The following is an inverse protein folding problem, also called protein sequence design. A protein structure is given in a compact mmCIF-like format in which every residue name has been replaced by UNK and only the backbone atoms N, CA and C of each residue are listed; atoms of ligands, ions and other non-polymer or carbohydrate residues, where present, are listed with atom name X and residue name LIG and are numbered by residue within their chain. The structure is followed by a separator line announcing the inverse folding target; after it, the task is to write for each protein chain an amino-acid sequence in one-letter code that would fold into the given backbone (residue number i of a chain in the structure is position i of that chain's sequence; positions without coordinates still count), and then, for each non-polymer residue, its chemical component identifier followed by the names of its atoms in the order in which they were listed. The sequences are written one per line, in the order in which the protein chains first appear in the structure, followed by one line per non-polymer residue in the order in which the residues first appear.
data_IF_573052747713
#
_entry.id   IF_573052747713
#
_cell.length_a   1.000
_cell.length_b   1.000
_cell.length_c   1.000
_cell.angle_alpha   90.00
_cell.angle_beta   90.00
_cell.angle_gamma   90.00
#
_symmetry.space_group_name_H-M   'P 1'
#
loop_
_entity.id
_entity.type
_entity.pdbx_description
1 polymer ?
#
# COMPACT_ATOMS: atom_id res chain seq x y z
N UNK A 1 59.03 54.57 8.60
CA UNK A 1 58.03 54.38 10.35
C UNK A 1 56.32 54.20 9.76
N UNK A 2 56.44 54.94 9.40
CA UNK A 2 55.16 55.40 9.43
C UNK A 2 54.08 54.14 8.35
N UNK A 3 54.74 53.72 7.36
CA UNK A 3 53.78 52.40 6.87
C UNK A 3 53.44 51.14 7.31
N UNK A 4 54.70 50.92 8.21
CA UNK A 4 54.50 49.64 9.71
C UNK A 4 53.53 49.48 10.33
N UNK A 5 53.12 50.84 10.81
CA UNK A 5 51.85 51.11 11.70
C UNK A 5 50.52 51.10 11.23
N UNK A 6 50.77 51.56 9.99
CA UNK A 6 49.57 51.38 8.87
C UNK A 6 48.97 49.70 8.50
N UNK A 7 49.91 48.99 8.15
CA UNK A 7 49.85 47.68 7.53
C UNK A 7 49.35 46.72 9.25
N UNK A 8 49.91 47.34 10.06
CA UNK A 8 49.52 46.42 11.89
C UNK A 8 48.25 46.95 11.58
N UNK A 9 47.63 47.92 12.10
CA UNK A 9 46.52 48.70 12.25
C UNK A 9 45.64 47.98 11.20
N UNK A 10 45.70 47.49 10.03
CA UNK A 10 44.87 46.66 8.97
C UNK A 10 44.45 45.45 8.64
N UNK A 11 45.91 44.75 9.80
CA UNK A 11 46.08 43.55 10.16
C UNK A 11 44.73 43.40 11.65
N UNK A 12 44.98 44.11 12.30
CA UNK A 12 43.96 43.58 13.73
C UNK A 12 42.62 44.44 13.35
N UNK A 13 42.37 45.27 12.17
CA UNK A 13 40.66 45.54 11.94
C UNK A 13 40.09 44.44 11.23
N UNK A 14 41.27 43.29 10.51
CA UNK A 14 40.47 42.73 9.59
C UNK A 14 40.05 41.42 11.20
N UNK A 15 41.00 41.52 11.91
CA UNK A 15 40.44 40.25 12.97
C UNK A 15 39.20 40.34 13.06
N UNK A 16 38.78 41.43 13.94
CA UNK A 16 37.66 41.67 14.50
C UNK A 16 36.64 41.40 13.60
N UNK A 17 36.67 41.03 12.39
CA UNK A 17 35.25 40.77 11.39
C UNK A 17 34.81 39.29 11.39
N UNK A 18 35.25 38.54 12.24
CA UNK A 18 35.04 36.73 11.85
C UNK A 18 34.57 36.28 13.21
N UNK A 19 34.33 37.12 14.39
CA UNK A 19 33.19 36.89 15.17
C UNK A 19 32.00 36.70 14.83
N UNK A 20 31.70 35.98 14.02
CA UNK A 20 30.39 35.10 13.64
C UNK A 20 29.40 34.67 14.84
N UNK A 21 28.50 35.53 14.66
CA UNK A 21 28.26 35.32 15.96
C UNK A 21 26.81 34.44 15.84
N UNK A 22 27.31 32.60 16.07
CA UNK A 22 27.04 31.52 15.68
C UNK A 22 25.63 31.24 16.41
N UNK A 23 25.75 31.80 18.04
CA UNK A 23 25.10 31.36 18.68
C UNK A 23 23.46 32.34 18.33
N UNK A 24 22.97 33.57 17.32
CA UNK A 24 22.07 34.33 17.30
C UNK A 24 21.63 33.60 15.97
N UNK A 25 21.30 32.72 15.69
CA UNK A 25 21.34 31.87 14.33
C UNK A 25 20.62 30.66 14.84
N UNK A 26 20.97 30.32 16.08
CA UNK A 26 19.78 29.01 16.59
C UNK A 26 18.82 30.17 17.26
N UNK A 27 18.05 30.49 16.99
CA UNK A 27 16.87 30.62 16.92
C UNK A 27 15.43 29.39 17.37
N UNK A 28 15.39 29.48 18.51
CA UNK A 28 14.79 28.57 18.89
C UNK A 28 13.16 28.56 18.26
N UNK A 29 12.49 28.34 17.21
CA UNK A 29 11.46 28.20 16.56
C UNK A 29 10.16 28.04 17.51
N UNK A 30 9.75 29.20 18.23
CA UNK A 30 8.60 29.31 19.10
C UNK A 30 7.28 28.92 18.58
N UNK A 31 6.58 27.72 18.34
CA UNK A 31 5.47 27.86 17.72
C UNK A 31 5.15 27.54 17.02
N UNK A 32 6.41 26.68 16.22
CA UNK A 32 6.42 25.50 15.07
C UNK A 32 6.97 24.34 15.55
N UNK A 33 6.07 23.12 14.72
CA UNK A 33 6.00 21.74 14.98
C UNK A 33 7.29 21.02 14.40
N UNK A 34 7.88 21.06 15.24
CA UNK A 34 9.69 20.22 14.63
C UNK A 34 9.55 18.49 15.15
N UNK A 35 10.12 17.77 14.35
CA UNK A 35 10.16 16.43 14.38
C UNK A 35 10.76 15.99 15.87
N UNK A 36 11.72 17.03 16.19
CA UNK A 36 11.83 16.46 18.18
C UNK A 36 10.97 17.00 19.30
N UNK A 37 9.80 17.92 18.59
CA UNK A 37 8.64 17.82 19.86
C UNK A 37 7.71 17.82 19.04
N UNK A 38 7.44 17.32 18.25
CA UNK A 38 5.67 17.02 17.92
C UNK A 38 5.62 15.21 18.25
N UNK A 39 6.33 14.78 18.01
CA UNK A 39 6.12 13.30 18.79
C UNK A 39 6.02 12.89 20.07
N UNK A 40 5.22 13.62 20.54
CA UNK A 40 5.31 13.27 22.48
C UNK A 40 4.29 12.79 22.92
N UNK A 41 3.05 13.02 22.71
CA UNK A 41 1.88 12.16 22.86
C UNK A 41 1.47 11.19 22.46
N UNK A 42 0.21 10.80 23.28
CA UNK A 42 -0.63 9.65 22.17
C UNK A 42 -1.24 10.16 21.21
N UNK A 43 -2.03 11.47 21.65
CA UNK A 43 -2.20 11.66 20.00
C UNK A 43 -1.20 11.85 19.01
N UNK A 44 -0.64 12.49 18.99
CA UNK A 44 0.65 12.28 18.16
C UNK A 44 1.27 11.22 17.45
N UNK A 45 1.62 10.35 18.24
CA UNK A 45 1.81 9.09 18.15
C UNK A 45 0.32 8.24 16.98
N UNK A 46 -1.01 8.32 17.74
CA UNK A 46 -1.93 8.51 16.86
C UNK A 46 -2.06 8.77 15.62
N UNK A 47 -1.69 10.27 15.13
CA UNK A 47 -1.27 11.26 13.82
C UNK A 47 -0.69 10.42 13.05
N UNK A 48 0.65 10.30 13.74
CA UNK A 48 1.59 9.88 13.28
C UNK A 48 1.84 8.43 12.46
N UNK A 49 1.00 7.28 12.90
CA UNK A 49 0.79 5.92 12.23
C UNK A 49 -0.62 5.94 11.43
N UNK A 50 -1.53 7.46 11.26
CA UNK A 50 -2.40 7.31 10.66
C UNK A 50 -1.90 7.17 9.51
N UNK A 51 -0.89 8.69 9.20
CA UNK A 51 -0.01 8.71 8.25
C UNK A 51 0.32 7.57 7.11
N UNK A 52 0.85 6.51 7.83
CA UNK A 52 0.87 5.14 7.48
C UNK A 52 -0.35 4.48 6.63
N UNK A 53 -1.40 4.47 7.12
CA UNK A 53 -2.82 4.11 6.60
C UNK A 53 -2.95 4.57 5.39
N UNK A 54 -2.54 6.39 5.58
CA UNK A 54 -3.00 7.14 4.63
C UNK A 54 -2.30 6.87 2.87
N UNK A 55 -0.94 6.80 3.41
CA UNK A 55 0.11 6.55 2.03
C UNK A 55 -0.39 5.33 1.82
N UNK A 56 -0.82 4.08 2.84
CA UNK A 56 -0.75 2.75 2.41
C UNK A 56 -2.24 2.67 0.78
N UNK A 57 -3.14 3.18 1.56
CA UNK A 57 -4.01 3.37 0.63
C UNK A 57 -3.69 4.17 -0.94
N UNK A 58 -3.10 4.86 -1.17
CA UNK A 58 -2.49 5.24 -2.17
C UNK A 58 -1.63 4.99 -2.84
N UNK A 59 -1.13 3.58 -2.57
CA UNK A 59 -0.73 2.19 -3.31
C UNK A 59 -1.45 1.12 -4.03
N UNK A 60 -3.09 1.26 -3.67
CA UNK A 60 -4.18 0.04 -4.36
C UNK A 60 -3.84 0.52 -5.22
N UNK A 61 -4.12 1.61 -6.13
CA UNK A 61 -4.60 1.55 -7.46
C UNK A 61 -3.44 1.15 -8.31
N UNK A 62 -2.22 1.77 -8.36
CA UNK A 62 -1.04 1.39 -9.37
C UNK A 62 -0.44 0.15 -9.11
N UNK A 63 -1.09 -0.35 -7.73
CA UNK A 63 -0.83 -1.98 -7.70
C UNK A 63 -1.65 -2.23 -8.58
N UNK A 64 -3.05 -2.43 -8.09
CA UNK A 64 -4.05 -2.97 -9.08
C UNK A 64 -3.87 -2.92 -10.05
N UNK A 65 -3.32 -2.02 -11.43
CA UNK A 65 -3.29 -2.20 -12.48
C UNK A 65 -1.99 -2.77 -12.78
N UNK A 66 -0.71 -2.84 -11.92
CA UNK A 66 0.47 -3.40 -12.80
C UNK A 66 -0.11 -4.94 -12.02
N UNK A 67 -0.54 -5.62 -10.88
CA UNK A 67 -0.80 -6.73 -10.52
C UNK A 67 -1.84 -7.51 -11.83
N UNK A 68 -2.70 -6.96 -11.87
CA UNK A 68 -4.29 -7.63 -12.39
C UNK A 68 -3.40 -7.78 -14.09
N UNK A 69 -2.86 -6.65 -14.94
CA UNK A 69 -2.28 -5.94 -16.66
C UNK A 69 -0.95 -7.07 -16.60
N UNK A 70 -0.47 -7.34 -15.88
CA UNK A 70 1.46 -8.32 -16.10
C UNK A 70 0.72 -9.81 -15.91
N UNK A 71 -0.60 -9.69 -15.33
CA UNK A 71 -1.21 -11.58 -15.33
C UNK A 71 -1.43 -11.79 -16.49
N UNK A 72 -1.66 -13.46 -16.46
CA UNK A 72 -2.67 -14.24 -17.55
C UNK A 72 -3.97 -13.97 -17.06
N UNK A 73 -4.19 -13.38 -16.21
CA UNK A 73 -5.58 -13.52 -16.11
C UNK A 73 -6.65 -12.44 -16.64
N UNK A 74 -6.05 -11.83 -16.78
CA UNK A 74 -6.96 -10.23 -17.58
C UNK A 74 -6.52 -9.48 -18.76
N UNK A 75 -6.44 -8.83 -19.64
CA UNK A 75 -6.46 -8.22 -20.85
C UNK A 75 -6.77 -6.60 -20.93
N UNK A 76 -6.07 -5.96 -21.26
CA UNK A 76 -6.47 -4.59 -21.46
C UNK A 76 -7.51 -4.38 -22.77
N UNK A 77 -8.99 -3.86 -22.33
CA UNK A 77 -9.65 -3.47 -23.59
C UNK A 77 -10.22 -2.31 -23.31
N UNK A 78 -10.99 -1.43 -23.87
CA UNK A 78 -11.73 0.01 -23.67
C UNK A 78 -11.16 0.25 -24.99
N UNK A 79 -11.62 1.77 -24.77
CA UNK A 79 -11.35 2.90 -25.76
C UNK A 79 -10.52 3.87 -25.13
N UNK A 80 -9.70 4.40 -26.29
CA UNK A 80 -8.75 5.65 -26.33
C UNK A 80 -7.44 5.29 -25.84
N UNK A 81 -6.45 6.63 -26.07
CA UNK A 81 -5.22 6.62 -25.62
C UNK A 81 -4.78 6.09 -23.72
N UNK A 82 -5.97 5.98 -22.90
CA UNK A 82 -5.90 5.23 -21.42
C UNK A 82 -5.70 4.07 -21.66
N UNK A 83 -6.54 3.17 -22.77
CA UNK A 83 -6.51 2.11 -23.27
C UNK A 83 -4.99 1.60 -23.85
N UNK A 84 -4.61 2.62 -24.61
CA UNK A 84 -3.26 2.07 -24.46
C UNK A 84 -2.30 2.18 -23.88
N UNK A 85 -2.49 2.76 -22.49
CA UNK A 85 -1.59 3.26 -21.35
C UNK A 85 -1.80 1.25 -20.99
N UNK A 86 -3.17 0.78 -20.60
CA UNK A 86 -3.27 -0.70 -20.01
C UNK A 86 -2.54 -1.26 -21.05
N UNK A 87 -3.17 -1.52 -22.24
CA UNK A 87 -2.16 -2.30 -23.46
C UNK A 87 -0.68 -2.60 -23.25
N UNK A 88 0.21 -1.87 -23.25
CA UNK A 88 1.37 -1.40 -22.94
C UNK A 88 1.88 -2.85 -21.81
N UNK A 89 1.30 -2.86 -20.42
CA UNK A 89 1.02 -3.56 -19.59
C UNK A 89 0.74 -4.62 -20.05
N UNK A 90 -0.25 -4.77 -20.40
CA UNK A 90 -0.81 -6.53 -21.44
C UNK A 90 0.30 -6.90 -21.92
N UNK A 91 0.69 -6.16 -23.20
CA UNK A 91 2.05 -6.33 -23.95
C UNK A 91 3.35 -6.91 -23.39
N UNK A 92 3.65 -6.06 -22.60
CA UNK A 92 5.10 -6.06 -21.52
C UNK A 92 5.73 -4.62 -22.55
N UNK A 93 5.15 -3.93 -23.71
CA UNK A 93 6.16 -2.98 -23.86
C UNK A 93 5.82 -1.47 -23.38
N UNK A 94 5.98 -1.72 -22.03
CA UNK A 94 6.03 -0.17 -21.21
C UNK A 94 7.74 -0.45 -21.06
N UNK A 95 8.14 1.07 -20.17
CA UNK A 95 9.60 1.41 -20.24
C UNK A 95 9.56 1.85 -18.44
N UNK A 96 10.75 2.04 -17.64
CA UNK A 96 10.72 2.25 -16.64
C UNK A 96 9.91 3.46 -16.39
N UNK A 97 9.91 4.38 -17.29
CA UNK A 97 9.15 5.71 -17.00
C UNK A 97 7.67 5.47 -17.17
N UNK A 98 7.01 4.70 -16.88
CA UNK A 98 5.80 3.89 -16.81
C UNK A 98 4.56 4.71 -15.34
N UNK A 99 3.99 5.62 -15.79
CA UNK A 99 3.55 6.59 -14.65
C UNK A 99 3.24 5.75 -13.44
N UNK A 100 2.38 4.51 -14.00
CA UNK A 100 2.06 3.44 -12.45
C UNK A 100 3.20 2.83 -11.44
N UNK A 101 4.02 2.59 -12.55
CA UNK A 101 5.34 2.29 -12.03
C UNK A 101 5.97 3.28 -10.99
N UNK A 102 6.23 3.89 -11.89
CA UNK A 102 6.68 5.36 -10.84
C UNK A 102 5.91 5.79 -9.25
N UNK A 103 4.59 5.77 -9.77
CA UNK A 103 3.57 5.84 -8.67
C UNK A 103 3.64 5.36 -7.52
N UNK A 104 3.52 3.87 -7.69
CA UNK A 104 3.80 2.60 -7.04
C UNK A 104 4.78 2.70 -5.99
N UNK A 105 6.26 2.61 -6.98
CA UNK A 105 7.40 3.14 -6.63
C UNK A 105 7.43 4.29 -5.45
N UNK A 106 7.32 4.83 -5.70
CA UNK A 106 7.03 6.50 -4.76
C UNK A 106 6.32 6.14 -3.55
N UNK A 107 5.01 5.71 -3.95
CA UNK A 107 3.78 5.28 -2.78
C UNK A 107 4.77 5.00 -1.76
N UNK A 108 4.96 3.18 -2.02
CA UNK A 108 5.62 2.37 -1.11
C UNK A 108 6.78 2.99 -0.48
N UNK A 109 7.68 3.70 -0.95
CA UNK A 109 8.58 4.46 -0.15
C UNK A 109 7.89 5.79 1.00
N UNK A 110 7.15 6.29 0.59
CA UNK A 110 6.08 7.24 1.12
C UNK A 110 5.60 6.81 2.75
N UNK A 111 5.33 5.19 2.31
CA UNK A 111 5.33 4.69 3.23
C UNK A 111 6.11 4.05 4.37
N UNK A 112 7.38 3.56 3.80
CA UNK A 112 8.41 3.32 4.63
C UNK A 112 9.12 4.48 5.30
N UNK A 113 9.09 6.01 4.68
CA UNK A 113 9.17 7.06 5.07
C UNK A 113 8.29 7.49 6.47
N UNK A 114 6.86 7.73 6.28
CA UNK A 114 6.36 7.28 7.35
C UNK A 114 6.10 6.58 8.58
N UNK A 115 6.53 5.19 8.28
CA UNK A 115 6.92 4.06 8.87
C UNK A 115 8.16 4.31 9.92
N UNK A 116 9.15 5.25 9.48
CA UNK A 116 10.49 5.51 9.72
C UNK A 116 10.43 6.63 10.46
N UNK A 117 9.76 7.61 10.35
CA UNK A 117 9.45 8.80 11.31
C UNK A 117 8.69 7.94 12.58
N UNK A 118 7.80 7.38 12.55
CA UNK A 118 7.17 6.63 13.84
C UNK A 118 7.83 5.98 14.32
N UNK A 119 9.10 5.32 13.81
CA UNK A 119 10.01 4.53 14.41
C UNK A 119 10.97 5.27 15.18
N UNK A 120 11.52 6.31 14.10
CA UNK A 120 12.31 7.63 15.62
C UNK A 120 12.17 8.16 16.49
N UNK A 121 11.03 9.13 16.17
CA UNK A 121 9.96 9.67 17.04
C UNK A 121 9.12 9.30 17.89
N UNK A 122 8.44 8.44 17.56
CA UNK A 122 7.74 8.03 18.82
C UNK A 122 8.26 7.35 19.71
N UNK A 123 7.97 7.81 21.00
CA UNK A 123 8.55 6.78 22.00
C UNK A 123 7.84 5.73 22.36
N UNK A 124 8.29 4.77 23.15
CA UNK A 124 7.22 3.53 23.88
C UNK A 124 7.24 3.59 25.62
N UNK A 125 7.10 4.72 25.96
CA UNK A 125 6.44 5.02 27.41
C UNK A 125 4.97 4.65 27.64
N UNK A 126 4.19 4.68 26.42
CA UNK A 126 2.76 3.96 26.24
C UNK A 126 2.23 2.92 25.85
N UNK A 127 1.56 2.15 26.00
CA UNK A 127 0.67 1.25 25.37
C UNK A 127 0.11 2.09 24.01
N UNK A 128 -0.38 3.01 23.48
CA UNK A 128 -0.40 3.99 22.48
C UNK A 128 0.81 4.36 21.18
N UNK A 129 1.71 4.04 22.03
CA UNK A 129 3.15 4.53 21.33
C UNK A 129 3.48 3.58 20.65
N UNK A 130 3.39 2.27 21.94
CA UNK A 130 4.10 0.94 21.62
C UNK A 130 3.41 -0.04 20.23
N UNK A 131 2.18 0.52 20.35
CA UNK A 131 1.40 -0.30 19.50
C UNK A 131 1.45 0.35 18.25
N UNK A 132 1.91 1.84 18.09
CA UNK A 132 1.78 2.73 17.01
C UNK A 132 3.52 2.36 15.98
N UNK A 133 4.47 1.97 16.84
CA UNK A 133 5.55 1.54 16.58
C UNK A 133 5.48 0.15 15.78
N UNK A 134 4.56 -0.72 16.84
CA UNK A 134 4.74 -2.55 16.13
C UNK A 134 3.61 -1.84 14.61
N UNK A 135 2.46 -1.32 15.03
CA UNK A 135 2.07 -1.31 13.49
C UNK A 135 3.19 -0.94 12.35
N UNK A 136 3.62 0.50 12.37
CA UNK A 136 4.67 1.22 11.56
C UNK A 136 5.69 -0.02 10.93
N UNK A 137 6.14 -0.69 11.92
CA UNK A 137 6.91 -2.03 11.30
C UNK A 137 6.62 -2.93 10.58
N UNK A 138 5.38 -3.14 10.69
CA UNK A 138 4.18 -4.13 9.86
C UNK A 138 4.30 -3.53 8.59
N UNK A 139 3.76 -2.03 8.31
CA UNK A 139 3.89 -0.90 7.56
C UNK A 139 4.93 -0.88 6.55
N UNK A 140 6.34 -1.07 7.14
CA UNK A 140 7.60 -0.77 6.51
C UNK A 140 7.47 -2.21 5.65
N UNK A 141 7.12 -3.23 6.63
CA UNK A 141 7.58 -4.96 5.90
C UNK A 141 7.03 -5.05 4.69
N UNK A 142 5.45 -4.92 4.72
CA UNK A 142 4.77 -4.63 3.97
C UNK A 142 4.93 -3.65 2.59
N UNK A 143 5.49 -2.97 2.74
CA UNK A 143 6.10 -2.03 1.54
C UNK A 143 7.57 -2.65 0.92
N UNK A 144 8.31 -3.36 1.95
CA UNK A 144 9.53 -3.91 1.13
C UNK A 144 9.18 -5.23 0.50
N UNK A 145 8.09 -6.35 1.24
CA UNK A 145 7.44 -7.00 0.32
C UNK A 145 6.93 -6.54 -0.90
N UNK A 146 6.30 -5.90 -1.08
CA UNK A 146 5.78 -5.38 -2.18
C UNK A 146 7.17 -4.51 -3.21
N UNK A 147 8.15 -4.06 -2.57
CA UNK A 147 9.12 -3.36 -3.54
C UNK A 147 10.13 -5.27 -4.00
N UNK A 148 10.25 -6.01 -3.13
CA UNK A 148 10.89 -6.96 -3.34
C UNK A 148 10.35 -7.80 -4.50
N UNK A 149 9.01 -7.89 -4.27
CA UNK A 149 8.36 -8.39 -5.37
C UNK A 149 8.65 -8.07 -7.19
N UNK A 150 8.59 -6.90 -6.94
CA UNK A 150 8.20 -6.09 -8.53
C UNK A 150 9.65 -5.78 -8.54
N UNK A 151 10.66 -5.23 -7.78
CA UNK A 151 11.75 -4.48 -8.46
C UNK A 151 13.26 -5.37 -7.78
N UNK A 152 12.69 -6.22 -7.46
CA UNK A 152 14.21 -7.25 -6.43
C UNK A 152 14.65 -7.06 -5.58
N UNK A 153 15.66 -5.85 -5.74
CA UNK A 153 16.33 -5.26 -4.81
C UNK A 153 16.45 -3.45 -4.51
N UNK A 154 15.48 -2.99 -4.11
CA UNK A 154 15.12 -1.79 -3.80
C UNK A 154 15.88 -1.32 -3.32
N UNK A 155 16.26 0.22 -2.96
CA UNK A 155 16.89 0.76 -1.70
C UNK A 155 16.56 0.73 -0.47
N UNK A 156 17.53 -0.20 0.77
CA UNK A 156 17.56 -0.58 1.78
C UNK A 156 16.85 0.90 2.93
N UNK A 157 15.90 1.79 2.85
CA UNK A 157 15.97 3.08 3.82
C UNK A 157 15.17 2.29 5.70
N UNK A 158 16.30 2.04 6.09
CA UNK A 158 15.58 1.89 7.46
C UNK A 158 15.19 3.10 8.65
N UNK A 159 15.47 4.23 7.99
CA UNK A 159 15.44 5.60 9.26
C UNK A 159 14.99 6.87 8.09
N UNK A 160 14.83 7.93 8.39
CA UNK A 160 14.22 8.96 7.73
C UNK A 160 16.02 9.21 7.18
N UNK A 161 15.84 9.85 5.89
CA UNK A 161 17.13 10.20 5.35
C UNK A 161 17.58 11.74 5.24
N UNK A 162 18.76 11.77 5.56
CA UNK A 162 19.43 13.20 5.54
C UNK A 162 19.56 14.15 4.60
N UNK A 163 19.41 14.86 4.08
CA UNK A 163 19.80 15.46 2.53
C UNK A 163 21.53 14.68 1.87
N UNK A 164 21.79 14.61 2.71
CA UNK A 164 23.46 13.59 1.64
C UNK A 164 22.77 12.35 2.04
N UNK A 165 22.32 11.75 2.17
CA UNK A 165 21.88 10.51 2.17
C UNK A 165 20.69 9.88 1.39
N UNK A 166 20.45 10.69 0.42
CA UNK A 166 19.46 10.70 -0.89
C UNK A 166 19.72 9.97 -1.64
N UNK A 167 21.15 9.90 -2.34
CA UNK A 167 21.62 9.12 -3.33
C UNK A 167 21.69 8.03 -2.62
N UNK A 168 20.77 6.64 -2.25
CA UNK A 168 21.29 5.49 -2.08
C UNK A 168 21.09 4.22 -3.19
N UNK A 169 21.94 3.35 -2.92
CA UNK A 169 22.03 2.33 -3.84
C UNK A 169 21.28 1.45 -3.54
N UNK A 170 21.00 0.40 -4.64
CA UNK A 170 20.45 -0.84 -4.75
C UNK A 170 20.85 -1.71 -3.28
N UNK A 171 19.66 -2.15 -2.98
CA UNK A 171 19.84 -3.03 -1.57
C UNK A 171 20.58 -4.06 -1.61
N UNK A 172 20.85 -5.38 -0.68
CA UNK A 172 20.65 -6.27 -1.02
C UNK A 172 19.77 -7.20 -0.49
N UNK A 173 19.84 -8.63 -1.46
CA UNK A 173 17.92 -9.42 -1.33
C UNK A 173 18.17 -9.83 -0.04
N UNK A 174 19.19 -10.35 0.59
CA UNK A 174 19.58 -11.20 2.06
C UNK A 174 19.01 -9.89 3.31
N UNK A 175 19.24 -9.06 2.88
CA UNK A 175 19.34 -7.84 4.52
C UNK A 175 17.86 -7.19 3.81
N UNK A 176 16.87 -7.31 2.86
CA UNK A 176 15.91 -6.52 2.43
C UNK A 176 14.94 -7.41 3.01
N UNK A 177 15.33 -9.08 3.07
CA UNK A 177 14.49 -10.14 3.45
C UNK A 177 14.87 -10.13 5.26
N UNK A 178 15.94 -9.90 5.34
CA UNK A 178 15.83 -9.57 7.16
C UNK A 178 15.74 -8.82 7.92
N UNK A 179 15.44 -7.68 7.14
CA UNK A 179 14.12 -6.34 7.86
C UNK A 179 13.44 -6.86 7.85
N UNK A 180 12.63 -7.14 6.79
CA UNK A 180 11.07 -7.85 6.83
C UNK A 180 10.97 -9.08 7.69
N UNK A 181 11.72 -10.03 8.06
CA UNK A 181 11.62 -10.86 8.90
C UNK A 181 11.69 -10.10 10.14
N UNK A 182 12.61 -8.84 10.58
CA UNK A 182 12.61 -8.61 11.93
C UNK A 182 11.71 -7.58 12.04
N UNK A 183 11.17 -6.88 11.30
CA UNK A 183 10.15 -6.51 11.63
C UNK A 183 8.81 -7.12 11.74
N UNK A 184 8.31 -8.22 11.14
CA UNK A 184 6.90 -8.72 11.14
C UNK A 184 7.41 -9.30 12.60
N UNK A 185 8.38 -10.22 12.69
CA UNK A 185 9.21 -11.01 14.02
C UNK A 185 8.43 -10.12 15.43
N UNK A 186 9.13 -8.86 15.33
CA UNK A 186 9.40 -8.16 16.42
C UNK A 186 8.00 -7.89 16.53
N UNK A 187 7.50 -7.29 15.57
CA UNK A 187 5.85 -6.76 15.68
C UNK A 187 4.85 -7.86 15.92
N UNK A 188 5.00 -9.21 15.59
CA UNK A 188 3.78 -10.12 16.21
C UNK A 188 4.17 -10.66 18.09
N UNK A 189 5.68 -10.61 17.98
CA UNK A 189 5.93 -10.88 19.64
C UNK A 189 6.00 -9.68 20.47
N UNK A 190 5.85 -8.37 20.25
CA UNK A 190 5.43 -6.91 20.87
C UNK A 190 4.53 -7.52 21.59
N UNK A 191 3.29 -8.00 21.44
CA UNK A 191 2.18 -8.01 22.49
C UNK A 191 1.70 -6.94 21.87
N UNK A 192 1.83 -5.90 21.44
CA UNK A 192 1.02 -4.71 21.14
C UNK A 192 0.17 -4.73 20.08
N UNK A 193 0.23 -5.55 18.91
CA UNK A 193 -0.86 -5.39 18.09
C UNK A 193 -2.50 -5.84 18.79
N UNK A 194 -3.16 -5.34 18.04
CA UNK A 194 -4.48 -5.67 18.41
C UNK A 194 -4.78 -6.73 17.37
N UNK A 195 -5.61 -7.65 18.85
CA UNK A 195 -6.28 -9.39 18.26
C UNK A 195 -7.43 -9.26 18.03
N UNK A 196 -8.01 -9.94 16.76
CA UNK A 196 -9.24 -10.11 16.86
C UNK A 196 -9.41 -11.16 17.73
N UNK A 197 -10.75 -11.36 18.57
CA UNK A 197 -11.47 -11.89 19.64
C UNK A 197 -12.35 -12.95 19.29
N UNK A 198 -13.02 -12.91 17.82
CA UNK A 198 -13.93 -14.15 17.38
C UNK A 198 -14.29 -13.57 16.14
N UNK A 199 -14.74 -14.74 15.58
CA UNK A 199 -15.05 -15.01 13.57
C UNK A 199 -16.04 -13.26 13.30
N UNK A 200 -17.11 -12.55 13.90
CA UNK A 200 -17.66 -11.99 13.70
C UNK A 200 -16.93 -10.52 14.51
N UNK A 201 -15.69 -10.33 15.04
CA UNK A 201 -15.21 -9.34 15.20
C UNK A 201 -14.22 -9.04 14.16
N UNK A 202 -14.37 -7.95 14.18
CA UNK A 202 -13.19 -7.17 13.00
C UNK A 202 -12.68 -5.35 13.30
N UNK A 203 -11.46 -5.14 13.11
CA UNK A 203 -11.09 -4.33 13.16
C UNK A 203 -10.21 -3.83 12.27
N UNK A 204 -10.20 -1.94 12.25
CA UNK A 204 -9.68 -1.40 11.25
C UNK A 204 -8.21 -1.21 11.52
N UNK A 205 -7.69 -2.15 12.38
CA UNK A 205 -6.50 -1.96 12.90
C UNK A 205 -5.43 -2.53 11.72
N UNK A 206 -4.11 -3.12 12.36
CA UNK A 206 -3.43 -4.00 11.86
C UNK A 206 -3.61 -4.86 12.89
N UNK A 207 -3.69 -6.35 12.87
CA UNK A 207 -3.78 -7.33 13.83
C UNK A 207 -2.93 -8.27 13.69
N UNK A 208 -2.59 -8.32 15.11
CA UNK A 208 -1.47 -9.84 15.12
C UNK A 208 -1.35 -10.56 14.18
N UNK A 209 -2.52 -11.19 13.85
CA UNK A 209 -2.75 -12.74 12.82
C UNK A 209 -2.61 -11.98 11.66
N UNK A 210 -2.74 -10.96 11.12
CA UNK A 210 -2.23 -9.63 9.75
C UNK A 210 -0.96 -9.98 9.81
N UNK A 211 -0.08 -9.58 10.36
CA UNK A 211 1.33 -9.48 10.85
C UNK A 211 1.84 -10.84 10.34
N UNK A 212 1.35 -12.18 11.17
CA UNK A 212 1.43 -13.22 11.43
C UNK A 212 1.65 -13.91 9.79
N UNK A 213 0.22 -13.89 9.17
CA UNK A 213 -0.07 -14.02 7.97
C UNK A 213 0.97 -13.45 6.99
N UNK A 214 1.14 -12.20 6.82
CA UNK A 214 1.95 -11.18 6.57
C UNK A 214 3.61 -12.14 6.38
N UNK A 215 4.07 -12.45 7.36
CA UNK A 215 5.19 -13.18 7.64
C UNK A 215 5.19 -14.43 7.04
N UNK A 216 4.34 -15.29 7.20
CA UNK A 216 3.68 -16.33 6.20
C UNK A 216 4.15 -16.51 4.77
N UNK A 217 3.39 -15.20 4.53
CA UNK A 217 3.83 -14.92 2.93
C UNK A 217 5.30 -14.35 2.75
N UNK A 218 6.22 -14.23 3.38
CA UNK A 218 7.25 -13.20 3.40
C UNK A 218 7.93 -14.92 3.18
N UNK A 219 7.95 -15.62 4.14
CA UNK A 219 8.26 -16.96 4.18
C UNK A 219 8.48 -17.66 3.22
N UNK A 220 7.18 -17.66 2.28
CA UNK A 220 6.85 -18.30 0.75
C UNK A 220 7.72 -18.00 -0.14
N UNK A 221 7.67 -16.52 -0.18
CA UNK A 221 9.12 -15.84 -1.06
C UNK A 221 10.05 -16.02 -1.01
N UNK A 222 10.39 -16.55 0.19
CA UNK A 222 12.16 -17.00 0.64
C UNK A 222 11.94 -18.34 0.36
N UNK A 223 11.32 -18.74 -0.09
CA UNK A 223 11.12 -20.77 -0.12
C UNK A 223 11.14 -21.15 1.17
N UNK A 224 10.93 -20.74 2.13
CA UNK A 224 11.15 -21.08 3.90
C UNK A 224 10.20 -21.68 4.54
N UNK A 225 9.31 -22.55 3.59
CA UNK A 225 8.59 -23.06 3.60
C UNK A 225 7.94 -23.60 4.97
N UNK A 226 8.87 -24.03 5.70
CA UNK A 226 8.95 -24.88 7.29
C UNK A 226 8.24 -23.71 8.15
N UNK A 227 9.39 -22.64 7.94
CA UNK A 227 8.46 -21.19 8.84
C UNK A 227 7.41 -20.90 8.59
N UNK A 228 7.06 -20.93 7.00
CA UNK A 228 5.86 -20.08 6.65
C UNK A 228 4.25 -21.14 7.21
N UNK A 229 5.00 -22.40 7.33
CA UNK A 229 3.35 -23.31 7.72
C UNK A 229 3.39 -23.25 9.38
N UNK A 230 4.60 -23.04 10.22
CA UNK A 230 4.71 -22.59 11.63
C UNK A 230 3.66 -21.64 11.87
N UNK A 231 4.12 -19.82 11.29
CA UNK A 231 3.39 -19.04 11.83
C UNK A 231 1.87 -18.53 10.95
N UNK A 232 1.69 -19.64 9.77
CA UNK A 232 0.13 -19.58 8.87
C UNK A 232 -0.70 -20.68 9.85
N UNK A 233 -0.49 -21.85 10.24
CA UNK A 233 -0.70 -22.44 11.29
C UNK A 233 -1.40 -22.27 13.07
N UNK A 234 -0.43 -20.80 12.83
CA UNK A 234 -1.01 -20.29 14.15
C UNK A 234 -2.42 -19.50 13.91
N UNK A 235 -2.72 -18.56 12.86
CA UNK A 235 -3.07 -18.36 12.49
C UNK A 235 -4.75 -18.96 11.95
N UNK A 236 -4.61 -19.96 11.20
CA UNK A 236 -5.52 -21.29 10.88
C UNK A 236 -6.15 -21.43 12.46
N UNK A 237 -5.14 -21.99 13.51
CA UNK A 237 -5.44 -22.80 14.38
C UNK A 237 -6.36 -21.84 15.46
N UNK A 238 -5.98 -20.51 15.58
CA UNK A 238 -6.81 -19.26 16.39
C UNK A 238 -8.17 -19.23 16.45
N UNK A 239 -8.95 -20.21 15.50
CA UNK A 239 -10.59 -19.65 15.43
C UNK A 239 -10.84 -19.27 15.01
N UNK A 240 -10.18 -17.63 14.60
CA UNK A 240 -10.67 -16.26 14.75
C UNK A 240 -11.14 -16.04 13.62
N UNK A 241 -10.53 -16.92 12.56
CA UNK A 241 -10.89 -16.61 10.78
C UNK A 241 -11.13 -17.71 10.60
N UNK A 242 -12.30 -17.96 9.00
CA UNK A 242 -12.95 -18.98 8.71
C UNK A 242 -12.75 -18.06 7.02
N UNK A 243 -12.99 -19.07 5.71
CA UNK A 243 -13.34 -18.63 4.95
C UNK A 243 -14.98 -18.08 4.97
N UNK A 244 -14.94 -17.17 3.91
CA UNK A 244 -16.15 -16.38 4.06
C UNK A 244 -17.40 -17.35 2.92
N UNK A 245 -18.63 -17.69 3.71
CA UNK A 245 -19.16 -18.65 2.54
C UNK A 245 -20.07 -18.04 1.53
N UNK A 246 -20.15 -16.70 1.18
CA UNK A 246 -20.94 -15.94 0.18
C UNK A 246 -19.74 -15.35 -0.39
N UNK A 247 -19.11 -15.99 -1.33
CA UNK A 247 -17.84 -15.70 -2.38
C UNK A 247 -18.59 -14.82 -3.24
N UNK A 248 -19.96 -14.93 -3.59
CA UNK A 248 -20.60 -13.67 -4.99
C UNK A 248 -20.54 -12.33 -4.08
N UNK A 249 -20.51 -12.41 -2.98
CA UNK A 249 -20.86 -11.30 -1.76
C UNK A 249 -19.40 -10.80 -1.46
N UNK A 250 -18.25 -11.21 -1.33
CA UNK A 250 -16.68 -11.16 -1.05
C UNK A 250 -16.36 -10.35 -1.11
N UNK A 251 -16.81 -9.83 -2.90
CA UNK A 251 -16.30 -7.90 -2.88
C UNK A 251 -16.96 -7.03 -3.15
N UNK A 252 -18.22 -7.04 -2.81
CA UNK A 252 -19.49 -6.41 -2.20
C UNK A 252 -19.16 -5.41 -0.98
N UNK A 253 -20.11 -4.66 -0.71
CA UNK A 253 -20.57 -3.88 0.79
C UNK A 253 -20.93 -5.30 1.47
N UNK A 254 -21.52 -5.99 1.42
CA UNK A 254 -21.92 -7.08 2.34
C UNK A 254 -20.88 -8.22 2.74
N UNK A 255 -19.93 -8.26 1.99
CA UNK A 255 -18.76 -8.59 2.16
C UNK A 255 -17.88 -8.12 2.82
N UNK A 256 -17.84 -6.49 3.39
CA UNK A 256 -16.87 -5.82 4.15
C UNK A 256 -16.59 -6.49 5.45
N UNK A 257 -15.78 -6.52 6.67
CA UNK A 257 -15.27 -6.92 7.32
C UNK A 257 -15.64 -8.51 7.99
N UNK A 258 -15.70 -8.95 6.87
CA UNK A 258 -15.96 -10.28 7.23
C UNK A 258 -15.53 -11.39 8.02
N UNK A 259 -15.90 -12.62 8.53
CA UNK A 259 -14.69 -13.49 8.84
C UNK A 259 -13.12 -14.09 8.44
N UNK A 260 -13.03 -13.69 7.15
CA UNK A 260 -12.04 -13.89 6.35
C UNK A 260 -11.00 -13.13 6.37
N UNK A 261 -11.46 -11.86 6.32
CA UNK A 261 -10.58 -10.52 6.34
C UNK A 261 -9.31 -10.36 7.73
N UNK A 262 -8.35 -10.24 6.78
CA UNK A 262 -7.50 -10.01 7.67
C UNK A 262 -7.04 -8.46 7.73
N UNK A 263 -7.21 -8.07 6.92
CA UNK A 263 -7.30 -6.68 7.19
C UNK A 263 -7.39 -5.70 5.94
N UNK A 264 -8.42 -5.02 5.72
CA UNK A 264 -8.95 -4.04 5.18
C UNK A 264 -8.66 -2.52 4.81
N UNK A 265 -8.92 -1.83 3.70
CA UNK A 265 -8.84 -0.37 3.57
C UNK A 265 -9.93 -0.19 3.35
N UNK A 266 -10.82 0.23 4.31
CA UNK A 266 -12.44 0.84 3.35
C UNK A 266 -12.19 2.13 3.53
N UNK A 267 -12.91 2.43 2.40
CA UNK A 267 -13.77 3.50 2.10
C UNK A 267 -14.73 4.51 2.61
N UNK A 268 -15.07 5.59 3.10
CA UNK A 268 -16.52 5.99 3.83
C UNK A 268 -16.83 7.16 2.27
N UNK A 269 -18.34 6.59 2.10
CA UNK A 269 -19.14 7.53 0.87
C UNK A 269 -18.76 8.92 1.35
N UNK A 270 -19.06 10.15 0.28
CA UNK A 270 -19.03 11.58 0.56
C UNK A 270 -19.51 11.75 0.14
N UNK A 271 -21.09 12.20 0.36
CA UNK A 271 -22.00 12.65 -0.96
C UNK A 271 -21.08 14.04 -1.67
N UNK A 272 -20.07 15.09 -1.02
CA UNK A 272 -19.66 15.70 -1.20
C UNK A 272 -18.51 15.75 -2.09
N UNK A 273 -17.70 14.44 -2.23
CA UNK A 273 -16.72 14.53 -2.66
C UNK A 273 -16.52 12.97 -3.41
N UNK A 274 -17.50 12.77 -4.18
CA UNK A 274 -17.54 11.42 -4.76
C UNK A 274 -16.86 10.97 -5.49
N UNK A 275 -15.67 11.51 -6.25
CA UNK A 275 -14.71 11.47 -6.97
C UNK A 275 -13.37 11.56 -6.41
N UNK A 276 -13.55 11.64 -5.10
CA UNK A 276 -11.97 12.63 -4.67
C UNK A 276 -11.11 11.46 -4.02
N UNK A 277 -10.48 11.81 -2.85
CA UNK A 277 -9.52 11.20 -1.94
C UNK A 277 -10.45 9.60 -1.46
N UNK A 278 -11.77 9.61 -1.25
CA UNK A 278 -12.57 8.77 -0.98
C UNK A 278 -12.96 7.47 -1.45
N UNK A 279 -12.96 7.44 -2.68
CA UNK A 279 -13.25 6.35 -3.74
C UNK A 279 -11.98 5.55 -4.20
N UNK A 280 -12.01 4.60 -4.60
CA UNK A 280 -10.39 3.67 -4.80
C UNK A 280 -10.95 3.32 -6.70
N UNK A 281 -12.00 4.57 -7.29
CA UNK A 281 -11.80 4.11 -9.14
C UNK A 281 -12.01 2.77 -9.65
N UNK A 282 -11.80 1.57 -8.64
CA UNK A 282 -11.26 0.10 -9.28
C UNK A 282 -12.56 0.04 -9.97
N UNK A 283 -13.87 -0.03 -9.50
CA UNK A 283 -15.18 -0.25 -9.50
C UNK A 283 -15.01 0.70 -11.33
N UNK A 284 -14.90 1.50 -11.93
CA UNK A 284 -15.17 2.51 -13.01
C UNK A 284 -13.82 1.67 -13.80
N UNK A 285 -12.77 1.06 -13.42
CA UNK A 285 -11.88 0.28 -14.18
C UNK A 285 -12.75 -1.15 -14.82
N UNK A 286 -12.72 -1.76 -13.88
CA UNK A 286 -12.77 -3.07 -14.11
C UNK A 286 -14.70 -3.21 -14.32
N UNK A 287 -15.33 -1.84 -14.38
CA UNK A 287 -16.81 -1.94 -15.08
C UNK A 287 -16.62 -2.07 -16.53
N UNK A 288 -18.04 -2.39 -17.31
CA UNK A 288 -18.10 -3.13 -18.65
C UNK A 288 -18.04 -1.07 -19.26
N UNK A 289 -18.22 -0.86 -20.13
CA UNK A 289 -18.09 0.62 -21.40
C UNK A 289 -19.91 0.51 -21.62
N UNK A 290 -20.90 0.76 -20.73
CA UNK A 290 -22.18 0.77 -21.24
C UNK A 290 -22.55 1.48 -22.54
N UNK A 291 -21.60 2.90 -23.13
CA UNK A 291 -21.57 3.33 -24.55
C UNK A 291 -21.50 2.38 -25.45
N UNK A 292 -20.78 1.40 -25.38
CA UNK A 292 -20.39 0.50 -26.25
C UNK A 292 -21.45 -0.58 -26.34
N UNK A 293 -22.25 -0.89 -25.53
CA UNK A 293 -23.12 -2.19 -25.65
C UNK A 293 -24.71 -1.56 -26.21
N UNK A 294 -25.12 -2.23 -27.33
CA UNK A 294 -26.77 -1.59 -27.61
C UNK A 294 -26.96 -2.38 -27.05
N UNK A 295 -28.04 -2.14 -25.88
CA UNK A 295 -28.77 -2.91 -25.21
C UNK A 295 -30.33 -2.88 -25.78
N UNK A 296 -31.19 -4.01 -26.67
CA UNK A 296 -32.56 -3.70 -27.41
C UNK A 296 -33.54 -3.33 -25.94
N UNK A 297 -33.21 -3.84 -25.32
CA UNK A 297 -34.45 -3.77 -24.06
C UNK A 297 -33.83 -2.79 -22.58
N UNK A 298 -34.50 -2.27 -22.27
CA UNK A 298 -34.14 -1.66 -20.79
C UNK A 298 -33.95 -2.34 -19.56
N UNK A 299 -32.41 -3.60 -19.58
CA UNK A 299 -32.20 -3.55 -19.10
C UNK A 299 -32.14 -3.26 -17.48
N UNK A 300 -32.19 -3.62 -16.36
CA UNK A 300 -31.99 -2.88 -15.14
C UNK A 300 -30.17 -2.69 -14.54
N UNK A 301 -29.26 -3.47 -15.69
CA UNK A 301 -27.89 -3.01 -15.69
C UNK A 301 -27.69 -1.48 -15.78
N UNK A 302 -28.43 -0.81 -15.81
CA UNK A 302 -27.64 0.60 -16.22
C UNK A 302 -26.97 1.33 -15.19
N UNK A 303 -26.52 1.23 -15.11
CA UNK A 303 -25.72 1.96 -13.94
C UNK A 303 -24.50 2.18 -14.45
N UNK A 304 -24.01 3.59 -14.58
CA UNK A 304 -22.94 4.02 -14.61
C UNK A 304 -21.84 3.72 -15.31
N UNK A 305 -22.02 3.28 -16.43
CA UNK A 305 -20.31 2.73 -17.19
C UNK A 305 -19.23 3.14 -17.08
N UNK A 306 -18.59 1.83 -16.66
CA UNK A 306 -17.23 1.74 -16.14
C UNK A 306 -16.21 2.20 -17.43
N UNK A 307 -15.07 1.93 -17.56
CA UNK A 307 -13.74 1.79 -18.54
C UNK A 307 -13.55 0.36 -19.64
N UNK A 308 -13.77 -0.38 -18.84
CA UNK A 308 -13.36 -1.86 -19.24
C UNK A 308 -12.25 -2.24 -19.92
N UNK A 309 -11.04 -1.39 -18.66
CA UNK A 309 -9.56 -1.95 -18.73
C UNK A 309 -9.02 -2.92 -18.33
N UNK A 310 -9.97 -4.09 -17.71
CA UNK A 310 -9.84 -5.02 -17.48
C UNK A 310 -10.79 -6.06 -17.60
N UNK A 311 -10.60 -6.84 -18.77
CA UNK A 311 -11.23 -8.16 -18.89
C UNK A 311 -10.68 -9.61 -18.56
N UNK A 312 -11.77 -10.58 -18.64
CA UNK A 312 -10.76 -11.82 -18.37
C UNK A 312 -10.29 -12.46 -19.36
N UNK A 313 -9.61 -13.14 -19.58
CA UNK A 313 -8.86 -13.85 -20.58
C UNK A 313 -10.03 -14.87 -20.82
N UNK A 314 -9.29 -15.75 -22.04
CA UNK A 314 -10.46 -16.98 -22.28
C UNK A 314 -9.89 -18.25 -21.49
N UNK A 315 -9.14 -18.35 -21.33
CA UNK A 315 -8.01 -18.78 -20.49
C UNK A 315 -8.51 -18.92 -18.38
N UNK A 316 -8.76 -17.75 -18.20
CA UNK A 316 -9.31 -17.75 -17.21
C UNK A 316 -10.96 -18.22 -16.62
N UNK A 317 -11.64 -17.87 -17.93
CA UNK A 317 -12.89 -18.50 -17.99
C UNK A 317 -13.22 -19.62 -18.39
N UNK A 318 -12.39 -20.48 -19.12
CA UNK A 318 -11.69 -22.26 -19.68
C UNK A 318 -11.81 -22.57 -18.23
N UNK A 319 -10.53 -22.46 -17.49
CA UNK A 319 -10.21 -22.68 -16.27
C UNK A 319 -11.33 -22.93 -15.19
N UNK A 320 -12.11 -22.07 -14.55
CA UNK A 320 -13.20 -22.59 -14.48
C UNK A 320 -14.43 -23.66 -14.80
N UNK A 321 -14.26 -23.40 -16.01
CA UNK A 321 -15.20 -24.34 -16.62
C UNK A 321 -14.48 -26.03 -16.71
N UNK A 322 -13.56 -25.57 -16.96
CA UNK A 322 -12.33 -27.14 -16.57
C UNK A 322 -12.60 -27.87 -15.03
N UNK A 323 -12.38 -26.77 -14.42
CA UNK A 323 -13.07 -26.81 -12.42
C UNK A 323 -14.26 -27.25 -12.40
N UNK A 324 -15.42 -27.08 -13.45
CA UNK A 324 -16.83 -27.46 -13.22
C UNK A 324 -16.96 -26.42 -12.32
N UNK A 325 -16.35 -25.08 -11.30
CA UNK A 325 -16.44 -24.51 -10.53
C UNK A 325 -17.79 -23.49 -11.15
N UNK A 326 -19.16 -23.80 -11.96
CA UNK A 326 -19.78 -22.79 -12.12
C UNK A 326 -20.26 -21.29 -11.16
N UNK A 327 -20.17 -21.62 -9.59
CA UNK A 327 -20.87 -20.74 -9.01
C UNK A 327 -19.37 -19.59 -8.84
N UNK A 328 -18.48 -19.81 -8.77
CA UNK A 328 -17.41 -19.06 -8.67
C UNK A 328 -17.13 -18.36 -10.13
N UNK A 329 -17.16 -18.98 -11.26
CA UNK A 329 -16.76 -18.16 -12.44
C UNK A 329 -18.77 -17.03 -12.40
N UNK A 330 -19.41 -17.79 -12.28
CA UNK A 330 -20.75 -16.67 -12.61
C UNK A 330 -20.53 -15.59 -11.68
N UNK A 331 -19.42 -15.66 -10.28
CA UNK A 331 -19.61 -14.65 -9.53
C UNK A 331 -18.75 -13.50 -9.81
N UNK A 332 -17.79 -14.31 -10.51
CA UNK A 332 -16.22 -13.40 -11.30
C UNK A 332 -16.43 -13.17 -12.45
N UNK A 333 -17.24 -13.56 -13.47
CA UNK A 333 -17.35 -13.11 -14.60
C UNK A 333 -18.56 -13.41 -15.24
N UNK A 334 -18.93 -12.04 -15.70
CA UNK A 334 -20.04 -11.72 -16.66
C UNK A 334 -19.95 -11.66 -17.19
N UNK A 335 -20.83 -12.88 -18.60
CA UNK A 335 -21.15 -13.12 -19.73
C UNK A 335 -21.93 -12.32 -20.30
N UNK A 336 -21.99 -11.44 -20.66
CA UNK A 336 -22.51 -10.16 -22.02
C UNK A 336 -22.93 -11.07 -22.83
N UNK A 337 -24.15 -11.83 -23.19
CA UNK A 337 -24.94 -12.31 -24.42
C UNK A 337 -25.27 -10.93 -25.83
N UNK A 338 -24.54 -11.25 -26.27
CA UNK A 338 -24.74 -10.38 -27.83
C UNK A 338 -26.41 -10.67 -27.94
N UNK A 339 -27.38 -10.22 -28.98
CA UNK A 339 -28.88 -10.11 -29.04
C UNK A 339 -29.45 -11.33 -29.58
N UNK A 340 -29.03 -12.73 -29.54
CA UNK A 340 -29.39 -13.73 -30.01
C UNK A 340 -29.66 -14.61 -29.10
N UNK A 341 -29.04 -14.39 -27.89
CA UNK A 341 -28.82 -15.72 -26.33
C UNK A 341 -30.02 -14.72 -25.30
N UNK A 342 -31.04 -14.60 -25.83
CA UNK A 342 -31.85 -13.64 -25.00
C UNK A 342 -32.94 -14.21 -24.24
N UNK A 343 -32.72 -15.94 -24.35
CA UNK A 343 -33.51 -16.60 -23.38
C UNK A 343 -33.22 -17.44 -22.39
N UNK A 344 -31.88 -17.33 -22.07
CA UNK A 344 -31.09 -17.84 -20.17
C UNK A 344 -30.49 -16.98 -19.82
N UNK A 345 -31.38 -16.57 -18.71
CA UNK A 345 -30.31 -16.12 -17.37
C UNK A 345 -29.97 -14.41 -16.82
N UNK A 346 -30.42 -13.82 -15.83
CA UNK A 346 -29.75 -12.59 -15.42
C UNK A 346 -28.24 -12.47 -14.91
N UNK A 347 -28.06 -11.40 -15.63
CA UNK A 347 -26.74 -11.22 -14.80
C UNK A 347 -26.66 -10.51 -14.08
#
# INVERSE_FOLDING_TARGET
MKAKYILSSLLLAGCTFFSSCEDNLDISQHGVSTFENFYKTDADAEEAIIACYSNWKDTYAPAFWLKNLLSDDCYSAGESWTAASAQLLSTYTFDSDFSHIKTLYTNLYKVIYAANIVLQYVGDDSEVKLRARAEAKVFRAMSYIELISLWGTPPLVDHPLKANEYSQANGNTEALWALVNQDLTEAVNSGNLEEKTSLDNFTYRITKQFAQALLGKAYVFQKNYGAAVTVLDEVINSGKYDLYSDYENIQTTKGEANCESLFESNYVYDANNVTGIMSNMIWVYVHWRGDMLAFNEPTQIYSHGGWGFFNPTKESYDAFVEMGDTYRLNASICLLYTSDAADDTPC
#
